data_IF_761439407920
#
_entry.id   IF_761439407920
#
_cell.length_a   1.000
_cell.length_b   1.000
_cell.length_c   1.000
_cell.angle_alpha   90.00
_cell.angle_beta   90.00
_cell.angle_gamma   90.00
#
_symmetry.space_group_name_H-M   'P 1'
#
loop_
_entity.id
_entity.type
_entity.pdbx_description
1 polymer ?
#
# COMPACT_ATOMS: atom_id res chain seq x y z
N UNK A 1 -8.99 66.08 -12.63
CA UNK A 1 -8.61 67.18 -10.98
C UNK A 1 -9.13 65.95 -9.92
N UNK A 2 -8.19 66.18 -9.09
CA UNK A 2 -7.17 66.44 -8.40
C UNK A 2 -6.80 65.70 -7.76
N UNK A 3 -5.53 65.77 -7.73
CA UNK A 3 -3.90 65.97 -7.54
C UNK A 3 -3.95 65.58 -5.68
N UNK A 4 -2.64 65.54 -5.09
CA UNK A 4 -1.65 65.67 -4.03
C UNK A 4 -2.24 64.30 -3.03
N UNK A 5 -0.92 63.85 -2.42
CA UNK A 5 0.72 64.17 -2.39
C UNK A 5 0.92 63.23 -1.45
N UNK A 6 2.40 63.15 -1.71
CA UNK A 6 3.32 62.50 -1.37
C UNK A 6 3.54 62.99 0.54
N UNK A 7 4.38 62.07 1.12
CA UNK A 7 5.52 62.39 1.87
C UNK A 7 5.79 61.04 2.71
N UNK A 8 6.66 60.17 2.46
CA UNK A 8 7.88 60.23 3.46
C UNK A 8 7.91 60.07 4.94
N UNK A 9 8.48 59.09 5.28
CA UNK A 9 9.60 58.81 6.62
C UNK A 9 9.99 58.33 6.18
N UNK A 10 11.28 57.80 5.92
CA UNK A 10 12.43 56.59 5.94
C UNK A 10 12.77 56.23 8.17
N UNK A 11 12.76 55.30 8.22
CA UNK A 11 13.40 54.79 9.29
C UNK A 11 14.21 53.54 9.46
N UNK A 12 15.67 53.44 9.12
CA UNK A 12 16.81 52.98 10.09
C UNK A 12 15.98 51.53 10.68
N UNK A 13 16.50 50.10 10.35
CA UNK A 13 17.69 49.52 10.89
C UNK A 13 17.55 48.99 11.72
N UNK A 14 17.48 47.52 11.55
CA UNK A 14 18.13 46.92 11.91
C UNK A 14 18.06 45.16 11.19
N UNK A 15 19.08 44.96 10.65
CA UNK A 15 19.44 43.58 10.25
C UNK A 15 20.15 42.50 11.28
N UNK A 16 18.77 42.11 11.47
CA UNK A 16 19.41 41.11 12.12
C UNK A 16 20.01 39.82 11.40
N UNK A 17 20.94 39.82 10.97
CA UNK A 17 21.61 38.75 9.98
C UNK A 17 21.50 37.20 11.32
N UNK A 18 19.66 36.89 10.97
CA UNK A 18 19.69 35.60 11.48
C UNK A 18 20.62 34.14 10.75
N UNK A 19 21.85 33.97 10.76
CA UNK A 19 22.85 32.75 10.70
C UNK A 19 22.04 31.36 11.17
N UNK A 20 20.86 30.93 9.86
CA UNK A 20 20.62 29.81 9.40
C UNK A 20 21.99 28.85 9.75
N UNK A 21 22.32 28.61 10.75
CA UNK A 21 23.27 27.30 10.64
C UNK A 21 22.35 26.13 10.25
N UNK A 22 22.84 25.83 9.28
CA UNK A 22 22.16 24.86 8.39
C UNK A 22 22.62 23.31 9.14
N UNK A 23 21.17 22.69 8.80
CA UNK A 23 20.74 21.55 9.36
C UNK A 23 19.92 21.24 8.03
N UNK A 24 20.65 20.82 7.10
CA UNK A 24 19.99 20.77 5.58
C UNK A 24 20.34 19.63 5.73
N UNK A 25 19.58 18.88 6.30
CA UNK A 25 19.59 17.16 5.69
C UNK A 25 18.43 17.57 4.70
N UNK A 26 18.68 17.29 3.68
CA UNK A 26 17.43 17.37 2.79
C UNK A 26 16.28 16.49 2.51
N UNK A 27 15.33 16.80 2.88
CA UNK A 27 14.33 15.45 2.51
C UNK A 27 14.13 14.59 2.22
N UNK A 28 15.38 14.30 1.05
CA UNK A 28 15.83 12.95 0.28
C UNK A 28 16.57 12.49 1.32
N UNK A 29 17.38 12.73 1.82
CA UNK A 29 18.41 11.94 2.86
C UNK A 29 17.71 11.37 3.90
N UNK A 30 16.14 11.47 4.14
CA UNK A 30 15.70 10.85 5.21
C UNK A 30 15.00 9.81 4.53
N UNK A 31 14.50 9.75 3.25
CA UNK A 31 14.46 8.67 2.47
C UNK A 31 15.35 7.56 2.39
N UNK A 32 17.01 7.83 2.83
CA UNK A 32 17.68 6.45 2.73
C UNK A 32 17.99 6.06 4.18
N UNK A 33 17.72 6.73 4.73
CA UNK A 33 18.28 6.11 6.59
C UNK A 33 18.14 5.55 7.11
N UNK A 34 18.46 4.32 7.96
CA UNK A 34 18.28 3.93 9.04
C UNK A 34 17.96 4.80 10.03
N UNK A 35 16.70 4.65 10.66
CA UNK A 35 17.10 5.51 11.76
C UNK A 35 17.63 4.82 13.40
N UNK A 36 18.84 5.96 13.39
CA UNK A 36 19.66 4.87 14.09
C UNK A 36 19.24 5.54 15.67
N UNK A 37 18.03 5.54 15.74
CA UNK A 37 17.14 6.28 17.15
C UNK A 37 17.26 5.19 18.28
N UNK A 38 16.74 4.99 19.15
CA UNK A 38 16.81 3.65 20.23
C UNK A 38 15.43 3.18 19.88
N UNK A 39 14.49 3.54 19.09
CA UNK A 39 13.54 2.97 18.34
C UNK A 39 13.24 2.41 16.91
N UNK A 40 14.17 3.48 16.21
CA UNK A 40 14.29 3.70 14.86
C UNK A 40 14.11 2.14 13.85
N UNK A 41 15.01 1.38 14.54
CA UNK A 41 14.36 -0.24 14.54
C UNK A 41 13.25 -0.94 14.43
N UNK A 42 12.34 -0.52 14.61
CA UNK A 42 10.58 -0.34 14.76
C UNK A 42 10.27 0.48 13.18
N UNK A 43 10.89 0.92 12.70
CA UNK A 43 10.64 2.01 11.61
C UNK A 43 11.38 1.57 10.11
N UNK A 44 10.49 0.79 9.74
CA UNK A 44 10.42 0.70 7.91
C UNK A 44 10.40 1.37 7.31
N UNK A 45 11.54 2.13 6.29
CA UNK A 45 10.68 2.75 5.25
C UNK A 45 11.47 2.64 3.71
N UNK A 46 11.29 2.82 3.06
CA UNK A 46 11.57 2.88 1.81
C UNK A 46 12.00 1.32 1.10
N UNK A 47 12.46 0.76 1.67
CA UNK A 47 13.14 -0.90 0.87
C UNK A 47 11.96 -1.59 0.68
N UNK A 48 10.45 -1.64 1.37
CA UNK A 48 9.45 -2.14 0.98
C UNK A 48 8.86 -2.11 -0.31
N UNK A 49 8.77 -0.75 -0.81
CA UNK A 49 7.96 -1.02 -1.89
C UNK A 49 9.17 -1.72 -3.16
N UNK A 50 8.17 -2.43 -3.92
CA UNK A 50 8.47 -3.34 -4.77
C UNK A 50 7.64 -3.11 -5.87
N UNK A 51 8.35 -3.23 -7.39
CA UNK A 51 7.13 -3.49 -8.70
C UNK A 51 6.89 -5.01 -8.72
N UNK A 52 5.77 -5.21 -9.02
CA UNK A 52 5.68 -6.82 -9.07
C UNK A 52 4.84 -6.76 -10.26
N UNK A 53 5.11 -7.94 -11.07
CA UNK A 53 4.97 -7.60 -13.18
C UNK A 53 3.64 -8.37 -13.56
N UNK A 54 3.18 -8.70 -12.50
CA UNK A 54 1.31 -8.91 -12.55
C UNK A 54 0.68 -8.12 -11.67
N UNK A 55 0.98 -7.29 -11.12
CA UNK A 55 0.31 -6.44 -10.82
C UNK A 55 0.59 -4.63 -11.22
N UNK A 56 -0.46 -3.90 -11.68
CA UNK A 56 -0.37 -2.75 -12.40
C UNK A 56 0.11 -1.40 -11.32
N UNK A 57 0.06 -1.50 -10.00
CA UNK A 57 0.72 -0.21 -9.62
C UNK A 57 1.72 -0.26 -9.15
N UNK A 58 1.93 0.12 -8.21
CA UNK A 58 3.14 0.13 -7.08
C UNK A 58 2.59 -0.83 -5.84
N UNK A 59 3.01 -1.43 -5.39
CA UNK A 59 3.19 -2.34 -4.15
C UNK A 59 4.29 -2.39 -2.99
N UNK A 60 3.79 -2.62 -1.60
CA UNK A 60 4.40 -2.31 -0.90
C UNK A 60 4.20 -4.17 -0.36
N UNK A 61 5.63 -4.56 0.19
CA UNK A 61 5.56 -6.02 0.77
C UNK A 61 6.53 -6.35 1.32
N UNK A 62 5.99 -6.81 3.03
CA UNK A 62 6.69 -6.94 3.93
C UNK A 62 6.98 -8.17 4.70
N UNK A 63 7.57 -8.73 5.19
CA UNK A 63 7.59 -10.11 5.60
C UNK A 63 8.43 -10.11 6.71
N UNK A 64 8.06 -11.64 7.67
CA UNK A 64 9.24 -11.26 9.17
C UNK A 64 10.24 -10.54 9.16
N UNK A 65 11.30 -11.04 8.26
CA UNK A 65 12.70 -10.18 8.45
C UNK A 65 12.38 -8.77 8.49
N UNK A 66 11.83 -8.29 7.91
CA UNK A 66 11.68 -6.43 7.91
C UNK A 66 10.31 -6.35 9.44
N UNK A 67 9.38 -7.07 9.51
CA UNK A 67 8.52 -6.67 10.27
C UNK A 67 8.72 -7.00 11.70
N UNK A 68 9.59 -8.51 11.93
CA UNK A 68 10.08 -8.73 12.74
C UNK A 68 8.72 -9.59 14.11
N UNK A 69 7.60 -10.04 13.13
CA UNK A 69 6.56 -10.29 13.36
C UNK A 69 5.96 -11.48 12.78
N UNK A 70 5.31 -12.52 13.30
CA UNK A 70 4.80 -13.61 12.83
C UNK A 70 3.98 -13.96 11.40
N UNK A 71 4.10 -12.38 10.35
CA UNK A 71 2.67 -12.35 9.98
C UNK A 71 4.08 -11.89 8.25
N UNK A 72 3.40 -11.68 7.24
CA UNK A 72 3.70 -11.09 5.89
C UNK A 72 2.49 -10.48 5.41
N UNK A 73 3.11 -9.47 4.28
CA UNK A 73 1.61 -8.58 3.98
C UNK A 73 2.23 -7.60 2.78
N UNK A 74 1.49 -8.09 1.70
CA UNK A 74 1.25 -7.28 0.71
C UNK A 74 0.78 -6.50 0.38
N UNK A 75 0.36 -4.98 0.12
CA UNK A 75 -0.45 -3.75 -0.14
C UNK A 75 -0.17 -3.74 -1.86
N UNK A 76 -1.65 -3.86 -2.74
CA UNK A 76 -0.98 -4.00 -4.10
C UNK A 76 -2.11 -2.87 -4.48
N UNK A 77 -1.74 -1.87 -6.01
CA UNK A 77 -2.53 -1.11 -6.44
C UNK A 77 -3.23 -1.70 -7.74
N UNK A 78 -4.30 -2.31 -7.81
CA UNK A 78 -4.80 -2.89 -9.17
C UNK A 78 -5.74 -1.72 -10.30
N UNK A 79 -4.74 -1.26 -11.19
CA UNK A 79 -5.49 -0.27 -11.72
C UNK A 79 -5.54 -0.58 -13.26
N UNK A 80 -5.78 -2.01 -13.44
CA UNK A 80 -6.25 -3.07 -14.99
C UNK A 80 -6.92 -4.32 -14.55
N UNK A 81 -7.91 -4.58 -15.30
CA UNK A 81 -8.36 -5.89 -15.08
C UNK A 81 -6.75 -7.07 -15.22
N UNK A 82 -6.92 -7.60 -13.93
CA UNK A 82 -6.51 -8.86 -14.16
C UNK A 82 -7.26 -10.30 -13.31
N UNK A 83 -6.04 -10.99 -14.01
CA UNK A 83 -6.93 -12.36 -13.31
C UNK A 83 -5.56 -13.35 -12.76
N UNK A 84 -5.12 -13.68 -11.19
CA UNK A 84 -4.42 -14.46 -10.76
C UNK A 84 -4.18 -15.37 -10.12
N UNK A 85 -3.09 -16.11 -9.69
CA UNK A 85 -3.68 -17.41 -8.76
C UNK A 85 -3.85 -19.02 -9.57
N UNK A 86 -3.76 -19.85 -9.64
CA UNK A 86 -4.86 -21.15 -9.59
C UNK A 86 -4.67 -21.80 -8.13
N UNK A 87 -6.11 -22.45 -8.15
CA UNK A 87 -6.51 -23.21 -6.93
C UNK A 87 -5.29 -24.01 -6.01
N UNK A 88 -5.42 -23.22 -5.03
CA UNK A 88 -4.01 -23.75 -3.79
C UNK A 88 -4.76 -23.49 -2.78
N UNK A 89 -4.09 -24.25 -1.77
CA UNK A 89 -3.84 -23.94 -0.20
C UNK A 89 -2.94 -23.76 0.86
N UNK A 90 -3.07 -23.30 1.81
CA UNK A 90 -1.98 -22.44 2.58
C UNK A 90 -1.95 -23.28 3.64
N UNK A 91 -1.25 -23.69 4.76
CA UNK A 91 -0.89 -24.04 6.20
C UNK A 91 -1.10 -23.14 6.99
N UNK A 92 -1.46 -21.80 6.69
CA UNK A 92 -1.64 -20.49 7.72
C UNK A 92 -2.86 -20.15 7.42
N UNK A 93 -3.61 -19.17 8.23
CA UNK A 93 -4.46 -18.07 7.76
C UNK A 93 -4.25 -16.95 6.98
N UNK A 94 -4.91 -16.49 5.99
CA UNK A 94 -4.37 -15.80 5.24
C UNK A 94 -5.99 -14.71 5.64
N UNK A 95 -5.77 -13.22 4.71
CA UNK A 95 -6.41 -12.73 5.08
C UNK A 95 -6.85 -11.44 3.51
N UNK A 96 -7.75 -11.36 2.77
CA UNK A 96 -7.24 -10.72 1.80
C UNK A 96 -8.44 -9.74 1.92
N UNK A 97 -7.86 -8.46 1.41
CA UNK A 97 -9.07 -7.24 1.42
C UNK A 97 -8.84 -6.47 0.46
N UNK A 98 -9.81 -6.46 -0.23
CA UNK A 98 -10.52 -5.49 -1.08
C UNK A 98 -11.35 -4.35 -1.14
N UNK A 99 -10.69 -2.80 -1.13
CA UNK A 99 -11.04 -2.22 -0.79
C UNK A 99 -10.56 -0.50 -2.09
N UNK A 100 -11.47 0.44 -2.26
CA UNK A 100 -11.57 1.43 -3.33
C UNK A 100 -10.04 2.43 -3.16
N UNK A 101 -9.28 2.71 -4.02
CA UNK A 101 -8.35 3.25 -4.10
C UNK A 101 -8.03 4.81 -3.84
N UNK A 102 -9.38 5.32 -3.62
CA UNK A 102 -9.58 6.60 -2.70
C UNK A 102 -9.60 6.62 -1.17
N UNK A 103 -7.64 7.17 -0.99
CA UNK A 103 -7.81 7.63 0.24
C UNK A 103 -8.71 8.24 1.27
N UNK A 104 -10.36 8.93 1.04
CA UNK A 104 -10.88 9.65 1.47
C UNK A 104 -11.93 8.96 1.49
N UNK A 105 -12.45 8.08 0.64
CA UNK A 105 -13.17 6.97 0.47
C UNK A 105 -13.25 5.59 0.03
N UNK A 106 -12.67 4.92 0.51
CA UNK A 106 -12.21 3.35 0.29
C UNK A 106 -13.27 2.66 -0.05
N UNK A 107 -15.06 3.41 -0.22
CA UNK A 107 -16.43 2.70 -0.46
C UNK A 107 -16.16 3.15 -1.93
N UNK A 108 -15.56 3.91 -2.51
CA UNK A 108 -15.49 3.91 -3.88
C UNK A 108 -15.19 2.92 -4.53
N UNK A 109 -15.95 1.84 -4.92
CA UNK A 109 -15.66 0.78 -5.07
C UNK A 109 -15.87 0.07 -6.09
N UNK A 110 -15.51 0.67 -7.75
CA UNK A 110 -16.50 -0.03 -8.97
C UNK A 110 -16.04 -0.99 -9.36
N UNK A 111 -15.26 -1.85 -8.80
CA UNK A 111 -14.57 -3.25 -9.12
C UNK A 111 -15.28 -4.21 -9.24
N UNK A 112 -15.20 -5.33 -9.30
CA UNK A 112 -16.11 -6.82 -9.81
C UNK A 112 -14.81 -7.72 -9.29
N UNK A 113 -14.72 -7.86 -8.59
CA UNK A 113 -13.56 -9.47 -7.55
C UNK A 113 -15.13 -11.15 -7.60
N UNK A 114 -14.05 -11.82 -8.92
CA UNK A 114 -14.93 -12.81 -8.95
C UNK A 114 -13.55 -13.85 -7.97
N UNK A 115 -14.11 -14.32 -6.86
CA UNK A 115 -13.09 -14.90 -6.00
C UNK A 115 -13.66 -16.89 -6.23
N UNK A 116 -12.77 -17.82 -6.21
CA UNK A 116 -13.05 -19.21 -6.07
C UNK A 116 -12.98 -19.41 -5.26
N UNK A 117 -13.39 -19.96 -4.05
CA UNK A 117 -13.31 -20.94 -2.55
C UNK A 117 -13.87 -21.98 -2.66
N UNK A 118 -13.38 -23.08 -2.46
CA UNK A 118 -13.77 -24.53 -2.78
C UNK A 118 -13.81 -24.74 -3.97
N UNK A 119 -15.35 -24.76 -4.12
CA UNK A 119 -15.79 -25.50 -5.48
C UNK A 119 -16.92 -24.06 -6.01
N UNK A 120 -17.19 -23.04 -5.12
CA UNK A 120 -17.87 -21.91 -4.96
C UNK A 120 -17.79 -20.88 -5.66
N UNK A 121 -18.06 -20.32 -6.44
CA UNK A 121 -17.72 -18.78 -7.67
C UNK A 121 -18.37 -17.99 -6.58
N UNK A 122 -17.77 -16.59 -5.66
CA UNK A 122 -17.90 -15.52 -4.92
C UNK A 122 -17.73 -14.34 -6.08
N UNK A 123 -18.99 -13.42 -6.15
CA UNK A 123 -18.87 -11.70 -6.61
C UNK A 123 -18.54 -10.79 -5.76
N UNK A 124 -17.87 -10.25 -5.71
CA UNK A 124 -17.76 -9.01 -4.52
C UNK A 124 -17.40 -7.93 -5.03
N UNK A 125 -18.71 -7.11 -5.39
CA UNK A 125 -19.03 -5.60 -5.38
C UNK A 125 -19.11 -4.27 -4.54
N UNK A 126 -18.44 -4.47 -3.84
CA UNK A 126 -18.10 -3.94 -2.66
C UNK A 126 -17.12 -4.05 -1.60
N UNK A 127 -16.41 -3.26 -0.89
CA UNK A 127 -15.56 -3.65 -0.28
C UNK A 127 -15.51 -4.56 0.66
N UNK A 128 -14.44 -5.09 0.67
CA UNK A 128 -14.81 -6.73 1.07
C UNK A 128 -13.32 -7.29 2.01
N UNK A 129 -13.32 -7.88 3.05
CA UNK A 129 -12.30 -8.60 3.68
C UNK A 129 -13.01 -10.50 3.58
N UNK A 130 -11.69 -10.95 3.17
CA UNK A 130 -12.46 -12.66 3.37
C UNK A 130 -11.05 -13.46 3.74
N UNK A 131 -11.33 -14.03 4.84
CA UNK A 131 -10.10 -14.74 5.53
C UNK A 131 -10.55 -15.97 5.64
N UNK A 132 -9.17 -16.97 5.15
CA UNK A 132 -8.96 -17.68 4.56
C UNK A 132 -8.57 -18.78 5.85
N UNK A 133 -8.93 -19.78 6.38
CA UNK A 133 -8.83 -20.45 6.90
C UNK A 133 -7.11 -21.35 6.61
N UNK A 134 -6.58 -22.20 7.73
CA UNK A 134 -5.47 -22.98 6.94
C UNK A 134 -6.07 -23.97 6.68
N UNK A 135 -5.68 -24.77 5.39
CA UNK A 135 -5.93 -25.91 4.67
C UNK A 135 -7.00 -25.12 3.66
N UNK A 136 -8.11 -24.57 3.65
CA UNK A 136 -9.06 -24.14 2.86
C UNK A 136 -8.65 -23.81 1.24
N UNK A 137 -9.01 -24.36 0.51
CA UNK A 137 -8.90 -24.42 -1.67
C UNK A 137 -9.46 -23.14 -1.77
N UNK A 138 -8.70 -22.13 -2.27
CA UNK A 138 -8.65 -21.04 -3.03
C UNK A 138 -8.15 -20.55 -4.29
N UNK A 139 -8.90 -19.54 -4.62
CA UNK A 139 -8.37 -19.35 -5.94
C UNK A 139 -9.04 -20.16 -7.18
N UNK A 140 -8.96 -19.41 -8.65
CA UNK A 140 -8.54 -18.12 -8.85
C UNK A 140 -9.12 -16.81 -8.44
N UNK A 141 -8.52 -15.22 -8.47
CA UNK A 141 -8.90 -14.43 -8.21
C UNK A 141 -8.89 -13.46 -9.60
N UNK A 142 -10.24 -13.39 -9.79
CA UNK A 142 -10.24 -12.29 -11.03
C UNK A 142 -10.71 -11.21 -10.90
N UNK A 143 -10.16 -9.73 -11.47
CA UNK A 143 -10.24 -8.52 -11.08
C UNK A 143 -10.72 -7.78 -12.21
N UNK A 144 -11.78 -6.99 -12.28
CA UNK A 144 -12.82 -6.23 -13.67
C UNK A 144 -13.14 -5.17 -13.00
N UNK A 145 -13.18 -4.66 -14.03
CA UNK A 145 -13.91 -3.05 -14.10
C UNK A 145 -12.86 -2.02 -12.97
N UNK A 146 -11.26 -2.00 -13.33
CA UNK A 146 -10.22 -1.41 -12.96
C UNK A 146 -10.14 -0.53 -13.71
N UNK A 147 -9.37 0.59 -13.29
CA UNK A 147 -8.92 1.21 -14.51
C UNK A 147 -7.72 2.33 -13.33
N UNK A 148 -6.73 2.80 -14.42
CA UNK A 148 -6.10 4.19 -13.52
C UNK A 148 -6.34 5.12 -12.94
N UNK A 149 -7.78 5.77 -13.61
CA UNK A 149 -8.74 6.42 -12.74
C UNK A 149 -9.45 6.18 -11.71
N UNK A 150 -9.89 4.55 -11.29
CA UNK A 150 -10.36 4.25 -9.99
C UNK A 150 -9.59 2.71 -10.09
N UNK A 151 -8.66 2.98 -9.21
CA UNK A 151 -7.71 1.62 -9.21
C UNK A 151 -8.25 1.03 -8.02
N UNK A 152 -7.88 0.00 -7.69
CA UNK A 152 -8.72 -0.63 -6.12
C UNK A 152 -7.29 -0.87 -5.22
N UNK A 153 -7.00 -0.80 -3.72
CA UNK A 153 -6.68 -1.44 -3.18
C UNK A 153 -6.57 -3.03 -2.88
N UNK A 154 -5.58 -3.54 -3.08
CA UNK A 154 -5.77 -5.60 -2.51
C UNK A 154 -4.53 -5.48 -1.75
N UNK A 155 -5.29 -5.88 -0.52
CA UNK A 155 -4.39 -5.86 0.94
C UNK A 155 -4.11 -7.53 1.11
N UNK A 156 -3.40 -7.86 0.70
CA UNK A 156 -2.59 -9.31 1.26
C UNK A 156 -1.89 -9.33 2.83
N UNK A 157 -2.98 -9.97 3.37
CA UNK A 157 -1.95 -10.61 4.59
C UNK A 157 -1.85 -12.13 5.17
N UNK A 158 -0.78 -12.77 5.37
CA UNK A 158 -0.42 -13.87 5.98
C UNK A 158 -0.17 -13.93 7.21
N UNK A 159 -0.39 -14.57 8.14
CA UNK A 159 -0.05 -14.74 9.65
C UNK A 159 0.62 -15.82 9.75
N UNK A 160 1.93 -15.90 8.83
CA UNK A 160 2.95 -16.50 8.59
C UNK A 160 4.28 -16.31 8.31
N UNK A 161 5.64 -16.13 8.75
CA UNK A 161 6.43 -15.08 8.94
C UNK A 161 7.62 -14.85 7.18
N UNK A 162 6.52 -15.49 5.94
CA UNK A 162 6.86 -15.45 4.99
C UNK A 162 5.90 -16.59 4.47
N UNK A 163 5.03 -15.16 2.77
CA UNK A 163 4.16 -16.11 2.36
C UNK A 163 4.86 -17.57 1.64
N UNK A 164 4.40 -18.65 2.28
CA UNK A 164 5.03 -19.63 2.01
C UNK A 164 4.40 -20.46 0.30
N UNK A 165 5.39 -21.13 -0.44
CA UNK A 165 4.88 -21.90 -1.61
C UNK A 165 3.69 -22.60 -1.36
N UNK A 166 2.73 -22.01 -2.04
CA UNK A 166 1.09 -22.54 -1.98
C UNK A 166 1.21 -24.30 -2.37
N UNK A 167 0.76 -24.68 -1.85
CA UNK A 167 0.38 -26.36 -1.68
C UNK A 167 -1.06 -26.37 -3.12
N UNK A 168 0.10 -26.46 -4.28
CA UNK A 168 -0.79 -27.24 -5.51
C UNK A 168 -1.44 -27.97 -5.13
N UNK A 169 -3.43 -27.48 -5.31
CA UNK A 169 -4.51 -28.49 -5.33
C UNK A 169 -4.89 -29.12 -6.89
N UNK A 170 -4.69 -30.42 -7.34
CA UNK A 170 -4.76 -30.94 -8.49
C UNK A 170 -6.41 -30.95 -8.44
N UNK A 171 -7.13 -30.09 -8.83
CA UNK A 171 -8.45 -30.74 -9.17
C UNK A 171 -8.74 -31.88 -9.83
N UNK A 172 -9.56 -32.40 -9.06
CA UNK A 172 -9.99 -33.42 -9.63
C UNK A 172 -11.08 -33.54 -10.66
#
# INVERSE_FOLDING_TARGET
MNRLMKRFLAAAGFAGVLVFIGLGASLQDAAKGKDDSKYGKYIIAGELYKKIDHYTGTSLVAHNGELRANVSMGYHCLAKPISFDKPHSHDFQEILCFMGGNPLDITDFDAVVEYTIGDEKHVITQPACVSMPPGQVHCPISVKNVSAEKPIVFLEISLAPEYGTPKDVKQK
#
